data_IF_780879998087
#
_entry.id   IF_780879998087
#
_cell.length_a   1.000
_cell.length_b   1.000
_cell.length_c   1.000
_cell.angle_alpha   90.00
_cell.angle_beta   90.00
_cell.angle_gamma   90.00
#
_symmetry.space_group_name_H-M   'P 1'
#
loop_
_entity.id
_entity.type
_entity.pdbx_description
1 polymer ?
#
# COMPACT_ATOMS: atom_id res chain seq x y z
N UNK A 1 40.28 -33.74 -33.46
CA UNK A 1 39.93 -33.64 -32.15
C UNK A 1 40.83 -34.06 -31.60
N UNK A 2 41.63 -33.62 -30.35
CA UNK A 2 41.14 -32.44 -29.33
C UNK A 2 42.03 -31.43 -29.17
N UNK A 3 41.57 -29.93 -28.76
CA UNK A 3 42.17 -28.74 -29.02
C UNK A 3 42.67 -28.37 -27.83
N UNK A 4 43.68 -27.83 -27.45
CA UNK A 4 44.16 -26.15 -26.92
C UNK A 4 44.71 -26.76 -25.57
N UNK A 5 46.11 -26.37 -24.79
CA UNK A 5 45.98 -25.84 -23.74
C UNK A 5 47.05 -24.67 -24.18
N UNK A 6 46.72 -23.42 -25.05
CA UNK A 6 47.41 -22.29 -25.47
C UNK A 6 47.69 -21.69 -24.14
N UNK A 7 48.87 -21.35 -23.71
CA UNK A 7 49.33 -20.26 -22.74
C UNK A 7 48.65 -19.23 -22.32
N UNK A 8 48.04 -19.29 -20.98
CA UNK A 8 47.57 -18.12 -20.01
C UNK A 8 48.36 -16.60 -20.29
N UNK A 9 47.44 -15.74 -21.26
CA UNK A 9 48.44 -14.19 -20.98
C UNK A 9 47.31 -13.88 -19.86
N UNK A 10 48.33 -13.00 -19.07
CA UNK A 10 47.12 -12.32 -17.70
C UNK A 10 46.42 -11.22 -18.76
N UNK A 11 45.51 -11.05 -18.17
CA UNK A 11 44.27 -10.13 -18.45
C UNK A 11 44.00 -9.20 -17.28
N UNK A 12 45.00 -8.23 -17.38
CA UNK A 12 44.89 -6.47 -16.74
C UNK A 12 43.12 -6.66 -16.08
N UNK A 13 43.72 -6.68 -14.70
CA UNK A 13 42.29 -6.54 -13.38
C UNK A 13 42.38 -4.86 -13.74
N UNK A 14 42.37 -4.29 -14.46
CA UNK A 14 42.04 -2.72 -14.83
C UNK A 14 41.02 -2.50 -15.00
N UNK A 15 39.74 -3.13 -15.71
CA UNK A 15 38.98 -2.08 -16.94
C UNK A 15 38.38 -1.09 -16.03
N UNK A 16 38.46 0.39 -16.29
CA UNK A 16 37.84 1.34 -15.69
C UNK A 16 36.03 0.98 -16.38
N UNK A 17 34.89 0.62 -15.48
CA UNK A 17 33.56 0.42 -15.84
C UNK A 17 33.52 1.53 -15.76
N UNK A 18 32.87 2.37 -16.82
CA UNK A 18 32.07 3.34 -16.86
C UNK A 18 31.07 4.14 -15.81
N UNK A 19 30.96 4.77 -15.35
CA UNK A 19 29.98 5.45 -14.94
C UNK A 19 28.89 5.32 -15.16
N UNK A 20 27.91 4.63 -15.43
CA UNK A 20 26.43 4.78 -15.03
C UNK A 20 25.68 4.53 -14.04
N UNK A 21 25.37 6.75 -14.01
CA UNK A 21 24.89 7.09 -12.54
C UNK A 21 23.83 6.67 -13.12
N UNK A 22 22.83 5.39 -12.30
CA UNK A 22 21.49 4.94 -12.39
C UNK A 22 20.85 6.19 -11.55
N UNK A 23 19.71 7.22 -12.11
CA UNK A 23 19.07 8.24 -11.41
C UNK A 23 17.78 7.50 -11.15
N UNK A 24 17.34 6.46 -10.20
CA UNK A 24 16.86 5.69 -9.19
C UNK A 24 17.19 6.65 -8.16
N UNK A 25 16.95 7.65 -7.78
CA UNK A 25 16.80 8.51 -6.77
C UNK A 25 15.31 7.85 -6.08
N UNK A 26 14.62 6.41 -5.90
CA UNK A 26 13.54 6.60 -5.01
C UNK A 26 13.71 7.09 -3.86
N UNK A 27 13.15 8.30 -3.91
CA UNK A 27 12.62 9.08 -2.66
C UNK A 27 12.07 7.78 -1.42
N UNK A 28 13.43 7.61 -0.20
CA UNK A 28 13.14 7.20 0.59
C UNK A 28 12.08 8.41 1.31
N UNK A 29 10.85 8.14 0.94
CA UNK A 29 9.54 8.70 1.72
C UNK A 29 9.48 7.65 3.10
N UNK A 30 9.92 8.14 3.67
CA UNK A 30 9.68 8.35 5.29
C UNK A 30 9.02 7.80 5.54
N UNK A 31 9.00 6.26 5.99
CA UNK A 31 7.52 5.41 6.04
C UNK A 31 7.18 6.12 7.84
N UNK A 32 6.51 7.01 7.38
CA UNK A 32 5.63 7.56 8.53
C UNK A 32 4.62 6.38 8.57
N UNK A 33 4.85 5.41 9.31
CA UNK A 33 4.00 4.29 10.07
C UNK A 33 2.23 5.18 9.60
N UNK A 34 1.35 5.10 9.12
CA UNK A 34 0.18 5.58 8.34
C UNK A 34 -0.50 5.41 10.19
N UNK A 35 -0.35 7.08 10.35
CA UNK A 35 -0.72 7.16 11.94
C UNK A 35 -1.74 6.24 12.32
N UNK A 36 -1.97 5.90 13.67
CA UNK A 36 -3.48 5.00 13.70
C UNK A 36 -4.57 5.93 13.69
N UNK A 37 -5.71 5.36 13.56
CA UNK A 37 -6.87 6.14 13.31
C UNK A 37 -6.90 7.10 14.52
N UNK A 38 -7.30 8.38 14.03
CA UNK A 38 -7.12 9.53 14.97
C UNK A 38 -8.41 9.39 16.12
N UNK A 39 -8.79 10.09 17.31
CA UNK A 39 -9.60 10.16 17.71
C UNK A 39 -11.06 10.33 16.37
N UNK A 40 -11.08 11.82 15.93
CA UNK A 40 -12.28 11.92 14.84
C UNK A 40 -12.18 10.82 14.00
N UNK A 41 -11.45 10.27 12.93
CA UNK A 41 -11.72 9.39 12.37
C UNK A 41 -12.36 8.10 12.82
N UNK A 42 -11.74 7.82 14.05
CA UNK A 42 -12.11 6.77 14.71
C UNK A 42 -13.89 6.78 15.14
N UNK A 43 -14.15 7.88 15.57
CA UNK A 43 -15.57 8.18 15.90
C UNK A 43 -16.73 8.48 14.71
N UNK A 44 -16.11 8.69 13.50
CA UNK A 44 -16.72 8.79 12.31
C UNK A 44 -16.77 6.94 11.96
N UNK A 45 -15.78 6.27 11.87
CA UNK A 45 -15.76 4.93 11.88
C UNK A 45 -17.34 4.33 12.53
N UNK A 46 -16.90 4.46 13.86
CA UNK A 46 -17.90 4.12 14.83
C UNK A 46 -19.43 4.30 14.43
N UNK A 47 -19.13 5.38 14.67
CA UNK A 47 -21.19 6.16 14.24
C UNK A 47 -21.26 5.51 12.61
N UNK A 48 -20.69 5.50 12.03
CA UNK A 48 -21.48 5.16 10.72
C UNK A 48 -21.06 3.96 10.72
N UNK A 49 -20.48 3.26 11.25
CA UNK A 49 -20.74 1.30 11.31
C UNK A 49 -21.68 1.29 11.82
N UNK A 50 -22.38 1.49 13.23
CA UNK A 50 -23.38 1.59 14.31
C UNK A 50 -24.40 2.31 13.07
N UNK A 51 -24.88 3.37 12.60
CA UNK A 51 -26.09 3.82 12.45
C UNK A 51 -25.88 2.28 11.16
N UNK A 52 -25.45 2.19 10.38
CA UNK A 52 -25.56 0.83 9.12
C UNK A 52 -25.35 -0.38 9.70
N UNK A 53 -25.41 -0.82 11.13
CA UNK A 53 -24.72 -1.95 11.43
C UNK A 53 -25.82 -3.41 10.83
N UNK A 54 -27.10 -3.28 11.07
CA UNK A 54 -28.20 -4.08 10.41
C UNK A 54 -28.17 -4.08 9.51
N UNK A 55 -27.56 -3.34 8.37
CA UNK A 55 -27.09 -3.34 6.82
C UNK A 55 -25.35 -4.21 6.56
N UNK A 56 -24.85 -3.96 7.45
CA UNK A 56 -23.65 -4.41 7.25
C UNK A 56 -23.04 -5.64 7.81
N UNK A 57 -23.99 -6.23 9.00
CA UNK A 57 -23.64 -7.50 9.85
C UNK A 57 -25.02 -8.02 9.78
N UNK A 58 -26.21 -7.74 9.76
CA UNK A 58 -27.37 -8.40 10.07
C UNK A 58 -28.22 -8.75 9.04
N UNK A 59 -28.31 -8.01 7.79
CA UNK A 59 -29.03 -8.58 6.96
C UNK A 59 -27.99 -9.18 5.80
N UNK A 60 -28.77 -10.60 5.92
CA UNK A 60 -28.00 -11.34 4.43
C UNK A 60 -28.23 -11.28 2.74
N UNK A 61 -29.63 -10.43 2.81
CA UNK A 61 -30.00 -10.22 1.76
C UNK A 61 -29.60 -9.22 0.74
N UNK A 62 -28.87 -8.53 1.33
CA UNK A 62 -27.61 -6.77 0.94
C UNK A 62 -27.39 -7.35 -0.06
N UNK A 63 -27.14 -6.64 -1.25
CA UNK A 63 -26.07 -6.88 -2.27
C UNK A 63 -25.12 -7.00 -2.33
N UNK A 64 -23.91 -7.83 -2.07
CA UNK A 64 -22.77 -7.64 -2.10
C UNK A 64 -22.10 -5.65 -2.85
N UNK A 65 -22.61 -5.45 -3.50
CA UNK A 65 -22.47 -4.16 -3.92
C UNK A 65 -22.88 -3.20 -3.14
N UNK A 66 -24.23 -3.35 -2.51
CA UNK A 66 -24.16 -2.29 -1.82
C UNK A 66 -23.76 -1.96 -0.53
N UNK A 67 -23.29 -3.21 0.08
CA UNK A 67 -22.84 -3.78 1.25
C UNK A 67 -21.27 -2.49 1.34
N UNK A 68 -21.02 -2.96 -0.25
CA UNK A 68 -19.50 -2.13 -0.42
C UNK A 68 -19.40 -0.60 -0.80
N UNK A 69 -20.62 -0.22 -1.25
CA UNK A 69 -21.27 1.14 -1.31
C UNK A 69 -21.37 1.87 -0.19
N UNK A 70 -21.73 1.12 1.21
CA UNK A 70 -22.04 1.71 2.36
C UNK A 70 -20.16 1.97 3.02
N UNK A 71 -19.48 0.85 2.95
CA UNK A 71 -18.41 1.16 3.21
C UNK A 71 -17.40 2.16 2.71
N UNK A 72 -17.77 2.10 1.27
CA UNK A 72 -17.08 3.44 0.32
C UNK A 72 -17.78 4.54 0.92
N UNK A 73 -19.15 4.78 1.40
CA UNK A 73 -19.47 6.28 1.84
C UNK A 73 -18.87 6.27 3.32
N UNK A 74 -18.50 5.47 4.49
CA UNK A 74 -18.20 5.22 5.08
C UNK A 74 -16.36 6.07 5.08
N UNK A 75 -15.53 5.39 4.34
CA UNK A 75 -14.38 5.74 3.96
C UNK A 75 -14.29 7.11 2.89
N UNK A 76 -15.38 7.62 2.22
CA UNK A 76 -15.63 9.04 1.74
C UNK A 76 -15.24 10.10 2.96
N UNK A 77 -16.33 9.68 3.77
CA UNK A 77 -16.81 10.64 5.12
C UNK A 77 -15.42 10.62 5.93
N UNK A 78 -14.53 9.69 6.04
CA UNK A 78 -13.32 9.29 6.44
C UNK A 78 -12.40 10.14 5.99
N UNK A 79 -12.17 10.10 4.52
CA UNK A 79 -11.38 10.84 3.98
C UNK A 79 -11.35 12.21 3.93
N UNK A 80 -12.52 12.78 4.02
CA UNK A 80 -12.56 14.14 4.18
C UNK A 80 -12.22 14.91 5.40
N UNK A 81 -12.23 14.12 6.31
CA UNK A 81 -11.19 14.96 7.65
C UNK A 81 -10.10 14.13 7.65
N UNK A 82 -9.61 13.01 6.97
CA UNK A 82 -8.33 12.07 7.05
C UNK A 82 -7.19 12.83 6.31
N UNK A 83 -6.20 13.10 7.02
CA UNK A 83 -5.16 13.85 6.49
C UNK A 83 -4.58 12.77 5.39
N UNK A 84 -4.73 11.59 5.66
CA UNK A 84 -3.97 10.45 5.02
C UNK A 84 -5.61 9.03 4.26
N UNK A 85 -5.51 9.33 3.25
CA UNK A 85 -6.39 8.19 2.54
C UNK A 85 -6.54 6.97 3.17
N UNK A 86 -7.95 6.44 3.69
CA UNK A 86 -7.87 5.35 4.17
C UNK A 86 -8.69 4.20 3.82
N UNK A 87 -8.20 2.80 3.51
CA UNK A 87 -8.72 2.13 2.47
C UNK A 87 -10.09 1.33 3.41
N UNK A 88 -11.05 0.86 2.08
CA UNK A 88 -12.30 -0.01 3.24
C UNK A 88 -11.61 -1.14 3.47
N UNK A 89 -10.27 -1.68 3.33
CA UNK A 89 -9.59 -2.70 3.87
C UNK A 89 -9.74 -2.18 5.47
N UNK A 90 -8.61 -1.17 5.29
CA UNK A 90 -8.60 -0.17 6.78
C UNK A 90 -9.64 -0.21 7.84
N UNK A 91 -10.24 0.54 7.21
CA UNK A 91 -11.45 0.64 8.10
C UNK A 91 -12.77 -0.56 8.73
N UNK A 92 -12.63 -1.68 7.87
CA UNK A 92 -12.59 -3.42 8.36
C UNK A 92 -12.39 -4.21 9.58
N UNK A 93 -10.78 -3.63 10.03
CA UNK A 93 -9.84 -3.88 10.87
C UNK A 93 -10.05 -3.58 12.21
N UNK A 94 -10.96 -2.62 11.73
CA UNK A 94 -11.13 -2.10 13.12
C UNK A 94 -12.38 -2.61 13.68
#
# INVERSE_FOLDING_TARGET
>A
MDPGRLDRPQEDYNRPGTSQEDPHKTQEREKKKKCCFIAEEQEILVKEVTEHQHQLFVTSKLPISRRQAIWQQIVDKIDSVAEVRRTVIECKKR
#
